data_IF_665798200141
#
_entry.id   IF_665798200141
#
_cell.length_a   1.000
_cell.length_b   1.000
_cell.length_c   1.000
_cell.angle_alpha   90.00
_cell.angle_beta   90.00
_cell.angle_gamma   90.00
#
_symmetry.space_group_name_H-M   'P 1'
#
loop_
_entity.id
_entity.type
_entity.pdbx_description
1 polymer ?
2 non-polymer ?
3 water ?
#
# COMPACT_ATOMS: atom_id res chain seq x y z
N UNK A 11 28.27 7.81 3.58
CA UNK A 11 29.54 7.63 2.86
C UNK A 11 29.21 7.08 1.47
N UNK A 12 28.86 5.80 1.35
CA UNK A 12 28.37 5.20 0.08
C UNK A 12 27.14 6.00 -0.40
N UNK A 13 26.22 6.31 0.51
CA UNK A 13 25.00 7.11 0.22
C UNK A 13 25.39 8.49 -0.31
N UNK A 14 26.34 9.17 0.34
CA UNK A 14 26.75 10.57 0.02
C UNK A 14 27.62 10.59 -1.24
N UNK A 15 28.51 9.60 -1.39
CA UNK A 15 29.41 9.47 -2.57
C UNK A 15 28.58 9.19 -3.84
N UNK A 16 27.72 8.18 -3.82
CA UNK A 16 27.10 7.61 -5.06
C UNK A 16 25.83 8.35 -5.47
N UNK A 17 25.16 9.06 -4.56
CA UNK A 17 23.85 9.71 -4.80
C UNK A 17 23.93 11.22 -4.50
N UNK A 18 23.00 11.97 -5.09
CA UNK A 18 22.67 13.36 -4.73
C UNK A 18 21.26 13.34 -4.16
N UNK A 19 20.98 14.08 -3.09
CA UNK A 19 19.61 14.15 -2.49
C UNK A 19 18.82 15.24 -3.21
N UNK A 20 17.53 15.00 -3.49
CA UNK A 20 16.65 15.96 -4.22
C UNK A 20 15.44 16.39 -3.38
N UNK A 21 14.87 15.51 -2.54
CA UNK A 21 13.52 15.74 -1.97
C UNK A 21 13.19 14.73 -0.86
N UNK A 22 12.71 15.24 0.27
CA UNK A 22 12.09 14.41 1.33
C UNK A 22 10.75 13.92 0.78
N UNK A 23 10.55 12.60 0.68
CA UNK A 23 9.26 12.01 0.24
C UNK A 23 8.38 11.71 1.45
N UNK A 24 8.97 11.49 2.63
CA UNK A 24 8.22 10.93 3.77
C UNK A 24 9.02 10.81 5.04
N UNK A 25 8.33 10.73 6.17
CA UNK A 25 8.89 10.32 7.48
C UNK A 25 7.96 9.27 8.11
N UNK A 26 8.49 8.04 8.29
CA UNK A 26 7.83 6.91 8.98
C UNK A 26 8.17 6.87 10.46
N UNK A 27 7.91 5.72 11.11
CA UNK A 27 8.08 5.50 12.56
C UNK A 27 9.48 5.95 12.99
N UNK A 28 10.51 5.23 12.55
CA UNK A 28 11.94 5.56 12.74
C UNK A 28 12.63 5.48 11.37
N UNK A 29 12.49 6.52 10.55
CA UNK A 29 13.19 6.61 9.25
C UNK A 29 12.64 7.70 8.34
N UNK A 30 13.37 8.00 7.26
CA UNK A 30 12.98 8.96 6.21
C UNK A 30 13.06 8.26 4.86
N UNK A 31 12.20 8.64 3.91
CA UNK A 31 12.36 8.29 2.47
C UNK A 31 12.80 9.55 1.71
N UNK A 32 13.97 9.49 1.08
CA UNK A 32 14.56 10.60 0.30
C UNK A 32 14.60 10.20 -1.18
N UNK A 33 14.02 11.03 -2.04
CA UNK A 33 14.27 10.97 -3.50
C UNK A 33 15.70 11.40 -3.76
N UNK A 34 16.48 10.55 -4.43
CA UNK A 34 17.92 10.78 -4.75
C UNK A 34 18.13 10.56 -6.24
N UNK A 35 19.32 10.89 -6.72
CA UNK A 35 19.76 10.58 -8.09
C UNK A 35 21.09 9.86 -7.96
N UNK A 36 21.23 8.76 -8.68
CA UNK A 36 22.51 8.02 -8.75
C UNK A 36 23.45 8.72 -9.75
N UNK A 37 24.65 9.08 -9.30
CA UNK A 37 25.67 9.82 -10.09
C UNK A 37 26.06 9.01 -11.33
N UNK A 38 26.18 7.69 -11.22
CA UNK A 38 26.77 6.83 -12.28
C UNK A 38 25.71 6.51 -13.35
N UNK A 39 24.48 6.15 -12.96
CA UNK A 39 23.46 5.69 -13.94
C UNK A 39 22.49 6.85 -14.25
N UNK A 40 22.50 7.92 -13.47
CA UNK A 40 21.69 9.13 -13.73
C UNK A 40 20.22 8.93 -13.36
N UNK A 41 19.88 7.81 -12.75
CA UNK A 41 18.47 7.45 -12.46
C UNK A 41 18.08 7.95 -11.06
N UNK A 42 16.81 8.33 -10.92
CA UNK A 42 16.24 8.73 -9.63
C UNK A 42 15.74 7.46 -8.93
N UNK A 43 15.92 7.40 -7.61
CA UNK A 43 15.53 6.27 -6.73
C UNK A 43 14.91 6.88 -5.48
N UNK A 44 14.12 6.09 -4.76
CA UNK A 44 13.68 6.40 -3.37
C UNK A 44 14.55 5.59 -2.42
N UNK A 45 15.24 6.25 -1.49
CA UNK A 45 16.10 5.56 -0.50
C UNK A 45 15.51 5.83 0.90
N UNK A 46 15.14 4.75 1.59
CA UNK A 46 14.72 4.78 3.01
C UNK A 46 15.98 4.64 3.86
N UNK A 47 16.12 5.51 4.86
CA UNK A 47 17.28 5.55 5.78
C UNK A 47 16.72 5.30 7.18
N UNK A 48 17.04 4.13 7.76
CA UNK A 48 16.52 3.71 9.09
C UNK A 48 17.71 3.68 10.05
N UNK A 49 17.72 4.52 11.10
CA UNK A 49 18.75 4.42 12.13
C UNK A 49 18.47 3.11 12.88
N UNK A 50 19.49 2.29 13.11
CA UNK A 50 19.27 0.89 13.58
C UNK A 50 20.26 0.57 14.72
N UNK A 51 19.80 -0.23 15.69
CA UNK A 51 20.61 -0.77 16.81
C UNK A 51 21.08 -2.17 16.42
N UNK A 52 22.33 -2.34 15.95
CA UNK A 52 22.78 -3.64 15.44
C UNK A 52 22.96 -4.64 16.59
N UNK A 53 22.40 -5.84 16.44
CA UNK A 53 22.43 -6.98 17.39
C UNK A 53 21.21 -6.96 18.34
N UNK A 54 20.35 -5.93 18.25
CA UNK A 54 19.01 -5.87 18.91
C UNK A 54 18.07 -6.81 18.16
N UNK A 55 16.97 -7.24 18.79
CA UNK A 55 15.94 -8.11 18.16
C UNK A 55 15.24 -7.31 17.06
N UNK A 56 14.98 -6.01 17.30
CA UNK A 56 14.40 -5.07 16.30
C UNK A 56 15.22 -5.22 15.00
N UNK A 57 16.55 -5.09 15.09
CA UNK A 57 17.43 -5.12 13.90
C UNK A 57 17.29 -6.46 13.16
N UNK A 58 17.43 -7.57 13.89
CA UNK A 58 17.47 -8.95 13.32
C UNK A 58 16.15 -9.32 12.65
N UNK A 59 15.03 -8.77 13.18
CA UNK A 59 13.72 -8.86 12.48
C UNK A 59 13.76 -8.02 11.20
N UNK A 60 14.33 -6.81 11.24
CA UNK A 60 14.41 -5.91 10.06
C UNK A 60 15.20 -6.62 8.96
N UNK A 61 16.38 -7.16 9.32
CA UNK A 61 17.26 -7.91 8.36
C UNK A 61 16.47 -9.08 7.77
N UNK A 62 15.57 -9.72 8.54
CA UNK A 62 14.73 -10.82 8.06
C UNK A 62 13.67 -10.34 7.07
N UNK A 63 13.03 -9.23 7.37
CA UNK A 63 12.00 -8.66 6.47
C UNK A 63 12.70 -8.20 5.19
N UNK A 64 13.95 -7.76 5.26
CA UNK A 64 14.72 -7.36 4.05
C UNK A 64 14.98 -8.60 3.19
N UNK A 65 15.44 -9.72 3.79
CA UNK A 65 15.77 -10.94 3.00
C UNK A 65 14.46 -11.38 2.30
N UNK A 66 13.35 -11.25 3.02
CA UNK A 66 12.03 -11.74 2.57
C UNK A 66 11.47 -10.85 1.45
N UNK A 67 11.44 -9.53 1.64
CA UNK A 67 10.84 -8.59 0.66
C UNK A 67 11.73 -8.47 -0.57
N UNK A 68 13.05 -8.66 -0.42
CA UNK A 68 14.02 -8.66 -1.55
C UNK A 68 13.64 -9.72 -2.59
N UNK A 69 12.87 -10.75 -2.23
CA UNK A 69 12.52 -11.88 -3.13
C UNK A 69 11.20 -11.62 -3.88
N UNK A 70 10.53 -10.49 -3.67
CA UNK A 70 9.28 -10.14 -4.40
C UNK A 70 9.61 -9.57 -5.79
N UNK A 71 8.95 -10.06 -6.84
CA UNK A 71 9.19 -9.66 -8.26
C UNK A 71 7.86 -9.65 -9.00
N UNK A 72 7.20 -8.49 -9.08
CA UNK A 72 5.87 -8.33 -9.72
C UNK A 72 5.71 -6.89 -10.18
N UNK A 73 5.09 -6.71 -11.34
CA UNK A 73 4.90 -5.41 -12.04
C UNK A 73 4.10 -4.44 -11.15
N UNK A 74 3.41 -4.93 -10.12
CA UNK A 74 2.59 -4.09 -9.20
C UNK A 74 3.23 -3.99 -7.81
N UNK A 75 4.50 -4.38 -7.66
CA UNK A 75 5.29 -4.14 -6.41
C UNK A 75 6.37 -3.11 -6.72
N UNK A 76 6.58 -2.14 -5.84
CA UNK A 76 7.73 -1.21 -6.02
C UNK A 76 8.98 -2.09 -6.19
N UNK A 77 9.77 -1.81 -7.22
CA UNK A 77 10.99 -2.56 -7.60
C UNK A 77 12.11 -2.29 -6.60
N UNK A 78 12.82 -3.33 -6.17
CA UNK A 78 13.91 -3.27 -5.16
C UNK A 78 15.25 -3.26 -5.89
N UNK A 79 16.17 -2.42 -5.43
CA UNK A 79 17.51 -2.28 -6.04
C UNK A 79 18.59 -2.78 -5.07
N UNK A 80 18.54 -2.33 -3.82
CA UNK A 80 19.74 -2.48 -2.96
C UNK A 80 19.39 -2.20 -1.49
N UNK A 81 20.11 -2.86 -0.60
CA UNK A 81 20.07 -2.62 0.85
C UNK A 81 21.51 -2.69 1.36
N UNK A 82 21.88 -1.83 2.30
CA UNK A 82 23.23 -1.84 2.90
C UNK A 82 23.21 -1.06 4.20
N UNK A 83 24.30 -1.21 4.96
CA UNK A 83 24.45 -0.64 6.33
C UNK A 83 25.66 0.29 6.33
N UNK A 84 25.59 1.39 7.08
CA UNK A 84 26.71 2.34 7.25
C UNK A 84 26.94 2.62 8.74
N UNK A 85 28.18 2.95 9.09
CA UNK A 85 28.62 3.23 10.48
C UNK A 85 28.53 4.74 10.75
N UNK A 98 29.53 5.86 16.69
CA UNK A 98 28.54 5.30 17.65
C UNK A 98 27.12 5.53 17.14
N UNK A 99 26.87 5.35 15.83
CA UNK A 99 25.55 5.48 15.12
C UNK A 99 25.56 4.59 13.87
N UNK A 100 24.45 3.90 13.57
CA UNK A 100 24.30 2.93 12.44
C UNK A 100 23.03 3.20 11.63
N UNK A 101 23.12 3.11 10.30
CA UNK A 101 21.99 3.33 9.37
C UNK A 101 21.85 2.16 8.40
N UNK A 102 20.59 1.73 8.21
CA UNK A 102 20.18 0.83 7.10
C UNK A 102 19.58 1.69 5.99
N UNK A 103 20.11 1.57 4.77
CA UNK A 103 19.56 2.21 3.53
C UNK A 103 18.90 1.14 2.68
N UNK A 104 17.72 1.44 2.13
CA UNK A 104 17.00 0.59 1.15
C UNK A 104 16.69 1.47 -0.06
N UNK A 105 17.30 1.12 -1.18
CA UNK A 105 17.15 1.81 -2.47
C UNK A 105 16.08 1.09 -3.30
N UNK A 106 14.99 1.80 -3.60
CA UNK A 106 13.84 1.32 -4.42
C UNK A 106 13.65 2.21 -5.64
N UNK A 107 12.82 1.75 -6.57
CA UNK A 107 12.25 2.52 -7.69
C UNK A 107 11.64 3.81 -7.13
N UNK A 108 11.87 4.93 -7.79
CA UNK A 108 11.10 6.18 -7.58
C UNK A 108 9.90 6.16 -8.53
N UNK A 109 8.69 6.28 -8.00
CA UNK A 109 7.43 6.29 -8.77
C UNK A 109 7.02 7.75 -9.07
N UNK A 110 7.02 8.11 -10.34
CA UNK A 110 7.01 9.53 -10.80
C UNK A 110 5.66 10.20 -10.47
N UNK A 111 4.57 9.43 -10.46
CA UNK A 111 3.17 9.92 -10.30
C UNK A 111 2.72 9.90 -8.82
N UNK A 112 3.66 9.79 -7.87
CA UNK A 112 3.38 9.90 -6.42
C UNK A 112 2.49 8.74 -5.92
N UNK A 113 1.62 9.00 -4.94
CA UNK A 113 0.79 8.00 -4.21
C UNK A 113 -0.64 7.96 -4.74
N UNK A 114 -1.34 6.87 -4.44
CA UNK A 114 -2.80 6.71 -4.68
C UNK A 114 -3.54 7.78 -3.86
N UNK A 115 -3.01 8.16 -2.70
CA UNK A 115 -3.57 9.21 -1.81
C UNK A 115 -3.74 10.53 -2.58
N UNK A 116 -2.68 10.98 -3.27
CA UNK A 116 -2.70 12.23 -4.06
C UNK A 116 -3.76 12.09 -5.16
N UNK A 117 -3.81 10.93 -5.81
CA UNK A 117 -4.74 10.64 -6.93
C UNK A 117 -6.19 10.61 -6.43
N UNK A 118 -6.45 10.03 -5.24
CA UNK A 118 -7.82 10.00 -4.63
C UNK A 118 -8.25 11.45 -4.34
N UNK A 119 -7.36 12.20 -3.68
CA UNK A 119 -7.57 13.60 -3.24
C UNK A 119 -7.79 14.52 -4.45
N UNK A 120 -7.28 14.16 -5.64
CA UNK A 120 -7.35 14.98 -6.87
C UNK A 120 -8.59 14.64 -7.71
N UNK A 121 -9.50 13.82 -7.19
CA UNK A 121 -10.80 13.53 -7.83
C UNK A 121 -10.74 12.36 -8.78
N UNK A 122 -10.08 11.27 -8.35
CA UNK A 122 -9.98 9.98 -9.08
C UNK A 122 -11.39 9.46 -9.40
N UNK A 123 -12.32 9.64 -8.45
CA UNK A 123 -13.69 9.03 -8.41
C UNK A 123 -14.51 9.37 -9.65
N UNK A 124 -14.15 10.42 -10.40
CA UNK A 124 -14.92 10.90 -11.58
C UNK A 124 -14.43 10.17 -12.84
N UNK A 125 -13.36 9.37 -12.73
CA UNK A 125 -12.78 8.58 -13.85
C UNK A 125 -12.99 7.08 -13.60
N UNK A 126 -14.18 6.54 -13.92
CA UNK A 126 -14.63 5.17 -13.54
C UNK A 126 -13.75 4.12 -14.24
N UNK A 127 -13.39 4.33 -15.51
CA UNK A 127 -12.52 3.41 -16.29
C UNK A 127 -11.16 3.29 -15.56
N UNK A 128 -10.61 4.43 -15.14
CA UNK A 128 -9.26 4.50 -14.53
C UNK A 128 -9.26 3.79 -13.18
N UNK A 129 -10.20 4.14 -12.29
CA UNK A 129 -10.22 3.64 -10.89
C UNK A 129 -10.50 2.13 -10.90
N UNK A 130 -11.25 1.61 -11.87
CA UNK A 130 -11.53 0.16 -12.00
C UNK A 130 -10.23 -0.56 -12.37
N UNK A 131 -9.42 0.02 -13.26
CA UNK A 131 -8.09 -0.53 -13.66
C UNK A 131 -7.15 -0.54 -12.44
N UNK A 132 -6.99 0.61 -11.76
CA UNK A 132 -6.12 0.73 -10.56
C UNK A 132 -6.54 -0.28 -9.49
N UNK A 133 -7.83 -0.52 -9.30
CA UNK A 133 -8.34 -1.49 -8.30
C UNK A 133 -7.84 -2.89 -8.68
N UNK A 134 -7.90 -3.19 -9.98
CA UNK A 134 -7.54 -4.51 -10.57
C UNK A 134 -6.04 -4.76 -10.34
N UNK A 135 -5.20 -3.74 -10.60
CA UNK A 135 -3.72 -3.81 -10.42
C UNK A 135 -3.39 -4.04 -8.95
N UNK A 136 -4.06 -3.34 -8.03
CA UNK A 136 -3.86 -3.55 -6.57
C UNK A 136 -4.12 -5.04 -6.28
N UNK A 137 -5.15 -5.59 -6.91
CA UNK A 137 -5.55 -7.01 -6.70
C UNK A 137 -4.44 -7.91 -7.28
N UNK A 138 -4.02 -7.66 -8.52
CA UNK A 138 -2.87 -8.38 -9.14
C UNK A 138 -1.75 -8.47 -8.10
N UNK A 139 -1.37 -7.35 -7.49
CA UNK A 139 -0.25 -7.24 -6.53
C UNK A 139 -0.50 -8.05 -5.27
N UNK A 140 -1.69 -7.94 -4.69
CA UNK A 140 -2.08 -8.68 -3.46
C UNK A 140 -2.11 -10.20 -3.73
N UNK A 141 -2.64 -10.62 -4.89
CA UNK A 141 -2.70 -12.03 -5.30
C UNK A 141 -1.28 -12.61 -5.31
N UNK A 142 -0.34 -11.93 -5.96
CA UNK A 142 1.09 -12.32 -6.01
C UNK A 142 1.65 -12.43 -4.59
N UNK A 143 1.46 -11.40 -3.77
CA UNK A 143 1.98 -11.34 -2.38
C UNK A 143 1.43 -12.53 -1.60
N UNK A 144 0.14 -12.84 -1.77
CA UNK A 144 -0.56 -13.92 -1.02
C UNK A 144 -0.09 -15.27 -1.54
N UNK A 145 0.07 -15.42 -2.86
CA UNK A 145 0.62 -16.66 -3.50
C UNK A 145 2.00 -16.99 -2.90
N UNK A 146 2.81 -15.97 -2.58
CA UNK A 146 4.19 -16.11 -2.02
C UNK A 146 4.15 -16.38 -0.51
N UNK A 147 2.95 -16.46 0.07
CA UNK A 147 2.73 -16.76 1.50
C UNK A 147 2.89 -15.53 2.38
N UNK A 148 2.81 -14.33 1.81
CA UNK A 148 3.06 -13.10 2.61
C UNK A 148 1.78 -12.27 2.76
N UNK A 149 1.80 -11.37 3.75
CA UNK A 149 0.73 -10.39 4.10
C UNK A 149 1.37 -9.01 4.22
N UNK A 150 0.75 -7.98 3.65
CA UNK A 150 1.21 -6.57 3.71
C UNK A 150 0.95 -6.03 5.11
N UNK A 151 -0.31 -6.06 5.55
CA UNK A 151 -0.74 -5.64 6.92
C UNK A 151 -0.76 -4.12 7.10
N UNK A 152 -0.13 -3.33 6.22
CA UNK A 152 -0.06 -1.85 6.32
C UNK A 152 -0.56 -1.23 5.01
N UNK A 153 -1.58 -1.84 4.39
CA UNK A 153 -2.09 -1.37 3.09
C UNK A 153 -2.98 -0.15 3.33
N UNK A 154 -2.65 0.94 2.64
CA UNK A 154 -3.36 2.25 2.69
C UNK A 154 -2.88 3.09 1.52
N UNK A 155 -3.67 4.08 1.06
CA UNK A 155 -3.34 4.87 -0.12
C UNK A 155 -1.95 5.51 -0.14
N UNK A 156 -1.39 5.94 0.99
CA UNK A 156 -0.02 6.56 1.02
C UNK A 156 1.05 5.48 0.77
N UNK A 157 0.67 4.19 0.81
CA UNK A 157 1.61 3.04 0.68
C UNK A 157 1.44 2.38 -0.69
N UNK A 158 0.55 2.91 -1.52
CA UNK A 158 0.40 2.48 -2.94
C UNK A 158 0.86 3.64 -3.81
N UNK A 159 1.89 3.40 -4.64
CA UNK A 159 2.55 4.42 -5.50
C UNK A 159 2.08 4.23 -6.94
N UNK A 160 2.30 5.24 -7.77
CA UNK A 160 1.89 5.25 -9.20
C UNK A 160 3.12 5.63 -10.02
N UNK A 161 3.46 4.82 -11.02
CA UNK A 161 4.62 5.06 -11.93
C UNK A 161 4.18 6.05 -13.01
N UNK A 162 5.12 6.42 -13.89
CA UNK A 162 4.93 7.45 -14.94
C UNK A 162 3.91 6.98 -15.97
N UNK A 163 3.65 5.67 -16.03
CA UNK A 163 2.66 5.07 -16.96
C UNK A 163 1.34 4.84 -16.22
N UNK A 164 1.19 5.42 -15.03
CA UNK A 164 -0.04 5.36 -14.18
C UNK A 164 -0.37 3.92 -13.77
N UNK A 165 0.64 3.07 -13.50
CA UNK A 165 0.43 1.70 -12.96
C UNK A 165 0.72 1.67 -11.46
N UNK A 166 -0.06 0.86 -10.73
CA UNK A 166 0.05 0.65 -9.26
C UNK A 166 1.37 -0.06 -8.93
N UNK A 167 2.11 0.47 -7.96
CA UNK A 167 3.30 -0.17 -7.33
C UNK A 167 3.08 -0.18 -5.81
N UNK A 168 2.81 -1.35 -5.22
CA UNK A 168 2.62 -1.48 -3.75
C UNK A 168 3.99 -1.50 -3.07
N UNK A 169 4.12 -0.81 -1.94
CA UNK A 169 5.35 -0.78 -1.14
C UNK A 169 5.03 -0.49 0.31
N UNK A 170 6.07 -0.20 1.09
CA UNK A 170 5.98 0.17 2.52
C UNK A 170 5.25 -0.93 3.26
N UNK A 171 5.75 -2.16 3.15
CA UNK A 171 5.32 -3.34 3.95
C UNK A 171 5.49 -3.00 5.42
N UNK A 172 6.60 -2.34 5.76
CA UNK A 172 6.99 -2.07 7.15
C UNK A 172 7.98 -3.12 7.60
N UNK A 173 9.21 -2.70 7.83
CA UNK A 173 10.34 -3.61 8.09
C UNK A 173 10.32 -4.14 9.53
N UNK A 174 9.49 -3.58 10.42
CA UNK A 174 9.39 -4.01 11.84
C UNK A 174 8.18 -4.94 12.04
N UNK A 175 7.44 -5.23 10.98
CA UNK A 175 6.23 -6.11 10.97
C UNK A 175 6.57 -7.47 10.31
N UNK A 176 6.11 -8.57 10.89
CA UNK A 176 6.19 -9.93 10.29
C UNK A 176 5.22 -9.99 9.10
N UNK A 177 5.72 -10.35 7.92
CA UNK A 177 4.92 -10.47 6.66
C UNK A 177 4.70 -11.93 6.26
N UNK A 178 5.23 -12.89 7.03
CA UNK A 178 4.96 -14.33 6.78
C UNK A 178 3.59 -14.70 7.34
N UNK A 179 2.65 -15.00 6.44
CA UNK A 179 1.23 -15.22 6.76
C UNK A 179 1.10 -16.21 7.91
N UNK A 180 1.89 -17.29 7.90
CA UNK A 180 1.73 -18.45 8.83
C UNK A 180 2.13 -18.06 10.26
N UNK A 181 2.89 -16.97 10.43
CA UNK A 181 3.25 -16.39 11.75
C UNK A 181 2.89 -14.89 11.78
N UNK A 208 -5.34 5.71 10.07
CA UNK A 208 -4.27 4.69 10.24
C UNK A 208 -4.89 3.38 10.76
N UNK A 209 -5.69 3.49 11.83
CA UNK A 209 -6.51 2.41 12.43
C UNK A 209 -7.79 2.17 11.61
N UNK A 210 -8.05 2.98 10.57
CA UNK A 210 -9.28 2.92 9.74
C UNK A 210 -9.11 1.86 8.64
N UNK A 211 -7.89 1.38 8.41
CA UNK A 211 -7.59 0.35 7.38
C UNK A 211 -7.44 -1.03 8.03
N UNK A 212 -7.28 -1.06 9.36
CA UNK A 212 -6.99 -2.29 10.16
C UNK A 212 -8.29 -3.07 10.35
N UNK A 213 -8.21 -4.40 10.24
CA UNK A 213 -9.32 -5.37 10.42
C UNK A 213 -9.72 -5.44 11.89
N UNK A 214 -10.96 -5.87 12.22
CA UNK A 214 -11.34 -6.18 13.60
C UNK A 214 -10.25 -6.99 14.34
N UNK A 215 -9.51 -7.83 13.59
CA UNK A 215 -8.35 -8.63 14.07
C UNK A 215 -7.09 -7.74 14.11
N UNK A 224 -4.14 -12.99 12.44
CA UNK A 224 -3.57 -12.34 11.23
C UNK A 224 -3.44 -13.36 10.09
N UNK A 225 -4.46 -13.36 9.21
CA UNK A 225 -4.53 -14.15 7.96
C UNK A 225 -4.41 -13.20 6.75
N UNK A 226 -4.15 -13.77 5.58
CA UNK A 226 -4.19 -13.14 4.23
C UNK A 226 -5.35 -12.14 4.08
N UNK A 227 -6.47 -12.38 4.78
CA UNK A 227 -7.75 -11.63 4.61
C UNK A 227 -7.71 -10.23 5.24
N UNK A 228 -6.67 -9.86 6.00
CA UNK A 228 -6.53 -8.50 6.61
C UNK A 228 -6.32 -7.46 5.50
N UNK A 229 -5.52 -7.78 4.48
CA UNK A 229 -5.23 -6.87 3.35
C UNK A 229 -6.50 -6.59 2.55
N UNK A 230 -7.42 -7.55 2.47
CA UNK A 230 -8.62 -7.39 1.59
C UNK A 230 -9.69 -6.55 2.29
N UNK A 231 -9.74 -6.56 3.63
CA UNK A 231 -10.57 -5.60 4.40
C UNK A 231 -10.09 -4.19 4.08
N UNK A 232 -8.80 -3.93 4.33
CA UNK A 232 -8.07 -2.69 3.98
C UNK A 232 -8.46 -2.24 2.56
N UNK A 233 -8.41 -3.14 1.59
CA UNK A 233 -8.66 -2.79 0.17
C UNK A 233 -10.11 -2.32 0.00
N UNK A 234 -11.02 -2.82 0.82
CA UNK A 234 -12.43 -2.38 0.86
C UNK A 234 -12.56 -0.91 1.26
N UNK A 235 -11.76 -0.47 2.25
CA UNK A 235 -11.70 0.95 2.70
C UNK A 235 -11.08 1.77 1.57
N UNK A 236 -10.00 1.25 0.98
CA UNK A 236 -9.23 1.95 -0.09
C UNK A 236 -10.12 2.14 -1.30
N UNK A 237 -10.86 1.11 -1.71
CA UNK A 237 -11.66 1.16 -2.95
C UNK A 237 -12.84 2.13 -2.75
N UNK A 238 -13.37 2.24 -1.54
CA UNK A 238 -14.40 3.24 -1.20
C UNK A 238 -13.82 4.65 -1.41
N UNK A 239 -12.63 4.91 -0.88
CA UNK A 239 -11.95 6.22 -1.05
C UNK A 239 -11.69 6.49 -2.53
N UNK A 240 -11.33 5.46 -3.30
CA UNK A 240 -11.08 5.58 -4.76
C UNK A 240 -12.40 5.95 -5.46
N UNK A 241 -13.53 5.43 -4.95
CA UNK A 241 -14.89 5.52 -5.55
C UNK A 241 -15.62 6.80 -5.16
N UNK A 242 -15.22 7.42 -4.04
CA UNK A 242 -15.94 8.55 -3.37
C UNK A 242 -15.15 9.85 -3.54
N UNK A 243 -15.82 10.99 -3.42
CA UNK A 243 -15.21 12.34 -3.60
C UNK A 243 -14.15 12.53 -2.53
N UNK A 244 -13.08 13.32 -2.80
CA UNK A 244 -12.12 13.68 -1.76
C UNK A 244 -12.83 14.23 -0.53
N UNK A 245 -12.53 13.65 0.63
CA UNK A 245 -13.08 14.06 1.94
C UNK A 245 -12.16 15.11 2.57
N UNK A 246 -12.45 16.37 2.20
CA UNK A 246 -11.80 17.63 2.65
C UNK A 246 -11.33 17.49 4.10
N UNK A 247 -12.27 17.40 5.04
CA UNK A 247 -12.06 17.48 6.51
C UNK A 247 -11.75 16.10 7.14
N UNK A 248 -10.98 16.13 8.24
CA UNK A 248 -10.66 14.98 9.12
C UNK A 248 -11.95 14.40 9.70
N UNK A 249 -12.79 15.26 10.28
CA UNK A 249 -14.10 14.87 10.86
C UNK A 249 -14.91 14.03 9.85
N UNK A 250 -15.00 14.45 8.59
CA UNK A 250 -15.76 13.73 7.52
C UNK A 250 -15.10 12.38 7.26
N UNK A 251 -13.80 12.40 7.02
CA UNK A 251 -12.96 11.19 6.81
C UNK A 251 -13.28 10.14 7.86
N UNK A 252 -13.02 10.47 9.12
CA UNK A 252 -13.07 9.54 10.29
C UNK A 252 -14.50 8.99 10.45
N UNK A 253 -15.53 9.85 10.36
CA UNK A 253 -16.94 9.45 10.55
C UNK A 253 -17.36 8.51 9.41
N UNK A 254 -17.14 8.92 8.16
CA UNK A 254 -17.62 8.20 6.96
C UNK A 254 -17.01 6.79 6.96
N UNK A 255 -15.71 6.69 7.23
CA UNK A 255 -14.97 5.40 7.22
C UNK A 255 -15.34 4.56 8.44
N UNK A 256 -15.47 5.17 9.63
CA UNK A 256 -15.96 4.46 10.84
C UNK A 256 -17.37 3.90 10.58
N UNK A 257 -18.15 4.55 9.70
CA UNK A 257 -19.54 4.12 9.36
C UNK A 257 -19.49 2.91 8.42
N UNK A 258 -18.45 2.77 7.60
CA UNK A 258 -18.19 1.55 6.78
C UNK A 258 -17.81 0.40 7.72
N UNK A 259 -16.86 0.65 8.63
CA UNK A 259 -16.24 -0.34 9.54
C UNK A 259 -17.23 -0.75 10.63
N UNK A 260 -18.38 -0.07 10.71
CA UNK A 260 -19.51 -0.39 11.63
C UNK A 260 -19.75 -1.89 11.66
N UNK A 261 -19.63 -2.56 12.83
CA UNK A 261 -19.94 -3.99 12.94
C UNK A 261 -21.24 -4.43 12.23
N UNK A 262 -22.35 -3.73 12.48
CA UNK A 262 -23.71 -4.06 11.95
C UNK A 262 -23.84 -3.62 10.48
N UNK A 263 -22.96 -4.17 9.61
CA UNK A 263 -22.99 -4.08 8.12
C UNK A 263 -22.53 -2.70 7.62
N UNK A 264 -21.68 -2.63 6.57
CA UNK A 264 -21.16 -1.35 6.07
C UNK A 264 -22.26 -0.35 5.67
N UNK A 265 -22.26 0.81 6.32
CA UNK A 265 -23.17 1.95 6.07
C UNK A 265 -22.44 2.96 5.17
N UNK A 266 -22.98 3.23 3.98
CA UNK A 266 -22.43 4.18 2.97
C UNK A 266 -23.09 5.54 3.13
N UNK A 267 -22.43 6.66 2.78
CA UNK A 267 -23.06 7.97 2.81
C UNK A 267 -24.31 8.04 1.91
N UNK A 268 -25.14 9.06 2.14
CA UNK A 268 -26.46 9.24 1.47
C UNK A 268 -26.25 9.42 -0.04
N UNK A 269 -25.12 10.02 -0.45
CA UNK A 269 -24.83 10.37 -1.87
C UNK A 269 -23.92 9.30 -2.50
N UNK A 270 -24.00 8.06 -1.99
CA UNK A 270 -23.36 6.85 -2.57
C UNK A 270 -24.43 5.79 -2.88
N UNK A 271 -25.48 5.70 -2.06
CA UNK A 271 -26.67 4.83 -2.26
C UNK A 271 -27.39 5.26 -3.56
N UNK A 272 -26.77 4.95 -4.71
CA UNK A 272 -27.14 5.47 -6.05
C UNK A 272 -27.23 4.31 -7.05
N UNK A 273 -27.99 4.52 -8.13
CA UNK A 273 -27.96 3.69 -9.35
C UNK A 273 -26.58 3.72 -10.01
N UNK A 274 -25.83 4.81 -9.80
CA UNK A 274 -24.46 5.04 -10.34
C UNK A 274 -23.46 4.06 -9.71
N UNK A 275 -23.46 3.92 -8.37
CA UNK A 275 -22.38 3.22 -7.60
C UNK A 275 -22.92 1.90 -7.03
N UNK A 276 -23.56 1.07 -7.87
CA UNK A 276 -24.16 -0.23 -7.48
C UNK A 276 -23.08 -1.32 -7.39
N UNK A 277 -22.33 -1.53 -8.48
CA UNK A 277 -21.20 -2.50 -8.54
C UNK A 277 -20.20 -2.20 -7.43
N UNK A 278 -19.71 -0.96 -7.38
CA UNK A 278 -18.73 -0.47 -6.36
C UNK A 278 -19.22 -0.85 -4.96
N UNK A 279 -20.52 -0.69 -4.68
CA UNK A 279 -21.15 -0.98 -3.37
C UNK A 279 -21.02 -2.48 -3.06
N UNK A 280 -21.41 -3.35 -3.99
CA UNK A 280 -21.31 -4.83 -3.84
C UNK A 280 -19.89 -5.21 -3.43
N UNK A 281 -18.88 -4.85 -4.23
CA UNK A 281 -17.43 -5.18 -4.05
C UNK A 281 -17.02 -4.83 -2.62
N UNK A 282 -17.29 -3.59 -2.20
CA UNK A 282 -16.83 -3.04 -0.88
C UNK A 282 -17.50 -3.85 0.24
N UNK A 283 -18.81 -4.07 0.14
CA UNK A 283 -19.61 -4.82 1.15
C UNK A 283 -18.99 -6.21 1.36
N UNK A 284 -18.59 -6.84 0.24
CA UNK A 284 -17.95 -8.19 0.21
C UNK A 284 -16.60 -8.11 0.93
N UNK A 285 -15.77 -7.13 0.58
CA UNK A 285 -14.41 -6.95 1.14
C UNK A 285 -14.48 -6.61 2.64
N UNK A 286 -15.55 -5.97 3.11
CA UNK A 286 -15.62 -5.34 4.45
C UNK A 286 -16.36 -6.25 5.45
N UNK A 287 -16.82 -7.42 5.02
CA UNK A 287 -17.40 -8.46 5.91
C UNK A 287 -16.59 -8.55 7.22
N UNK A 288 -17.27 -8.57 8.37
CA UNK A 288 -16.64 -8.74 9.71
C UNK A 288 -15.92 -10.08 9.74
N UNK A 289 -16.55 -11.13 9.18
CA UNK A 289 -16.04 -12.52 9.15
C UNK A 289 -15.00 -12.65 8.03
N UNK A 290 -13.72 -12.94 8.35
CA UNK A 290 -12.65 -12.99 7.34
C UNK A 290 -12.86 -14.12 6.30
N UNK A 291 -13.43 -15.24 6.75
CA UNK A 291 -13.74 -16.44 5.94
C UNK A 291 -14.79 -16.12 4.87
N UNK A 292 -15.43 -14.94 4.95
CA UNK A 292 -16.51 -14.50 4.04
C UNK A 292 -16.05 -13.34 3.15
N UNK A 293 -14.80 -12.87 3.31
CA UNK A 293 -14.13 -11.97 2.34
C UNK A 293 -13.64 -12.84 1.19
N UNK A 294 -13.64 -12.32 -0.06
CA UNK A 294 -13.03 -13.03 -1.18
C UNK A 294 -11.50 -12.96 -1.09
N UNK A 295 -10.80 -13.95 -1.65
CA UNK A 295 -9.36 -13.88 -1.99
C UNK A 295 -9.22 -12.88 -3.14
N UNK A 296 -8.02 -12.32 -3.35
CA UNK A 296 -7.73 -11.40 -4.49
C UNK A 296 -8.09 -12.13 -5.80
N UNK A 297 -7.62 -13.36 -5.96
CA UNK A 297 -7.92 -14.23 -7.14
C UNK A 297 -9.44 -14.38 -7.29
N UNK A 298 -10.13 -14.82 -6.23
CA UNK A 298 -11.59 -15.04 -6.22
C UNK A 298 -12.30 -13.78 -6.71
N UNK A 299 -11.89 -12.59 -6.25
CA UNK A 299 -12.49 -11.30 -6.69
C UNK A 299 -12.11 -11.01 -8.15
N UNK A 300 -10.82 -11.09 -8.49
CA UNK A 300 -10.30 -10.91 -9.88
C UNK A 300 -11.14 -11.70 -10.88
N UNK A 301 -11.47 -12.97 -10.59
CA UNK A 301 -12.21 -13.89 -11.50
C UNK A 301 -13.70 -13.57 -11.50
N UNK A 302 -14.20 -12.90 -10.46
CA UNK A 302 -15.62 -12.49 -10.30
C UNK A 302 -16.04 -11.63 -11.48
N UNK A 303 -17.31 -11.72 -11.90
CA UNK A 303 -17.89 -10.87 -12.97
C UNK A 303 -18.60 -9.67 -12.33
N UNK A 304 -18.09 -9.22 -11.18
CA UNK A 304 -18.36 -7.88 -10.58
C UNK A 304 -17.40 -6.84 -11.18
N UNK A 305 -16.19 -7.26 -11.58
CA UNK A 305 -15.16 -6.37 -12.18
C UNK A 305 -15.44 -6.21 -13.67
N UNK A 306 -15.57 -4.96 -14.19
CA UNK A 306 -15.61 -4.70 -15.63
C UNK A 306 -14.48 -5.32 -16.44
N UNK A 307 -14.62 -5.43 -17.79
CA UNK A 307 -13.61 -6.07 -18.64
C UNK A 307 -12.23 -5.42 -18.62
N UNK A 308 -11.13 -6.22 -18.58
CA UNK A 308 -9.78 -5.70 -18.82
C UNK A 308 -9.36 -5.82 -20.29
#
# INVERSE_FOLDING_TARGET
GGSSETQRQFSRYFIEFEELQLLGKGAFGAVIKVQNKLDGCCYAVKRIPINPASRQFRRIKGEVTLLSRLHHENIVRYYNAWIENGCHESEPSVTTEAVHYLYIQMEYCEASTLRDTIDQGLYRDTVRLWRLFREILDGLAYIHEKGMIHRNLKPVNIFLDSDDHVKIGDFGLATDHLAFSADSKQDDQTGDLIKSDPSGHLEGMVGEALYVSPEVQGSTKSAYNQKVDLFSLGIIFFEMSYHPMVTASERIFVLNQLRDPTSPKFPEDFDDGEHAKQKSVISWLLNHDPAKRPTATELLKSELLPPPQMEESELHE
#
